data_IF_137054910015
#
_entry.id   IF_137054910015
#
_cell.length_a   1.000
_cell.length_b   1.000
_cell.length_c   1.000
_cell.angle_alpha   90.00
_cell.angle_beta   90.00
_cell.angle_gamma   90.00
#
_symmetry.space_group_name_H-M   'P 1'
#
loop_
_entity.id
_entity.type
_entity.pdbx_description
1 polymer ?
#
# COMPACT_ATOMS: atom_id res chain seq x y z
N UNK A 1 -22.80 15.24 -5.82
CA UNK A 1 -22.06 15.43 -5.53
C UNK A 1 -21.05 15.90 -5.18
N UNK A 2 -21.28 15.65 -4.72
CA UNK A 2 -20.32 16.32 -4.26
C UNK A 2 -19.05 16.63 -4.26
N UNK A 3 -18.77 16.06 -4.50
CA UNK A 3 -17.79 15.97 -5.55
C UNK A 3 -16.32 16.64 -4.65
N UNK A 4 -16.85 17.79 -4.22
CA UNK A 4 -15.75 19.12 -3.12
C UNK A 4 -14.72 18.04 -2.43
N UNK A 5 -14.96 17.52 -1.45
CA UNK A 5 -13.92 16.59 -1.09
C UNK A 5 -12.99 16.19 -1.81
N UNK A 6 -13.38 14.87 -2.80
CA UNK A 6 -12.86 14.84 -3.45
C UNK A 6 -11.82 15.10 -4.40
N UNK A 7 -12.48 16.85 -4.89
CA UNK A 7 -11.24 17.43 -5.37
C UNK A 7 -10.42 18.06 -4.52
N UNK A 8 -10.28 18.45 -3.16
CA UNK A 8 -9.77 18.35 -2.48
C UNK A 8 -8.76 17.04 -2.26
N UNK A 9 -9.41 15.92 -1.76
CA UNK A 9 -7.59 15.47 -1.80
C UNK A 9 -7.31 14.68 -2.94
N UNK A 10 -7.58 14.75 -4.15
CA UNK A 10 -7.13 14.71 -5.57
C UNK A 10 -6.15 15.40 -5.65
N UNK A 11 -6.00 16.78 -5.43
CA UNK A 11 -5.22 17.79 -5.66
C UNK A 11 -3.73 17.52 -4.78
N UNK A 12 -4.20 17.53 -3.54
CA UNK A 12 -3.39 16.84 -2.39
C UNK A 12 -2.58 15.74 -2.72
N UNK A 13 -2.75 14.60 -3.36
CA UNK A 13 -2.68 13.48 -3.89
C UNK A 13 -1.89 13.47 -5.03
N UNK A 14 -2.15 14.72 -5.93
CA UNK A 14 -1.28 14.94 -7.36
C UNK A 14 0.09 15.65 -6.61
N UNK A 15 0.03 16.68 -6.11
CA UNK A 15 0.85 17.46 -5.03
C UNK A 15 2.26 16.40 -4.41
N UNK A 16 1.54 15.82 -3.69
CA UNK A 16 2.14 14.25 -3.00
C UNK A 16 3.15 13.77 -4.05
N UNK A 17 2.94 13.15 -5.12
CA UNK A 17 3.42 12.43 -6.74
C UNK A 17 4.19 13.10 -6.82
N UNK A 18 3.90 14.53 -7.22
CA UNK A 18 4.94 15.68 -7.72
C UNK A 18 5.88 15.76 -6.84
N UNK A 19 6.11 15.74 -5.72
CA UNK A 19 7.14 15.70 -4.43
C UNK A 19 7.85 15.08 -4.56
N UNK A 20 7.79 13.33 -4.51
CA UNK A 20 7.87 12.09 -4.25
C UNK A 20 9.26 11.67 -4.77
N UNK A 21 10.10 11.23 -4.47
CA UNK A 21 11.14 10.29 -4.95
C UNK A 21 10.45 9.21 -5.94
N UNK A 22 9.64 8.10 -4.70
CA UNK A 22 8.99 7.01 -5.19
C UNK A 22 8.10 6.81 -4.26
N UNK A 23 7.05 5.60 -4.72
CA UNK A 23 5.79 5.90 -4.01
C UNK A 23 5.51 4.19 -3.60
N UNK A 24 4.86 3.86 -2.32
CA UNK A 24 4.95 2.42 -1.91
C UNK A 24 3.53 2.81 -1.71
N UNK A 25 3.10 1.33 -2.60
CA UNK A 25 1.60 1.45 -3.11
C UNK A 25 0.83 0.20 -2.01
N UNK A 26 -0.04 0.19 -1.23
CA UNK A 26 -0.81 -0.41 -0.46
C UNK A 26 -2.10 -0.64 -1.35
N UNK A 27 -2.20 -2.40 -1.01
CA UNK A 27 -3.30 -2.59 -1.85
C UNK A 27 -4.03 -3.93 -0.88
N UNK A 28 -5.33 -3.83 -0.62
CA UNK A 28 -6.11 -4.49 0.28
C UNK A 28 -5.95 -5.73 -0.72
N UNK A 29 -6.33 -6.91 0.07
CA UNK A 29 -6.81 -8.17 -0.86
C UNK A 29 -8.16 -8.64 -1.15
N UNK A 30 -8.83 -7.72 -1.80
CA UNK A 30 -9.99 -7.44 -2.47
C UNK A 30 -10.50 -7.23 -3.53
N UNK A 31 -11.48 -7.50 -4.33
CA UNK A 31 -11.69 -7.62 -5.81
C UNK A 31 -11.64 -5.84 -5.95
N UNK A 32 -12.26 -5.40 -5.82
CA UNK A 32 -12.56 -3.73 -5.54
C UNK A 32 -11.37 -2.92 -5.76
N UNK A 33 -10.02 -3.65 -5.10
CA UNK A 33 -8.78 -2.81 -4.76
C UNK A 33 -7.60 -2.58 -6.83
N UNK A 34 -7.95 -4.07 -7.24
CA UNK A 34 -7.84 -3.77 -8.40
C UNK A 34 -8.02 -2.73 -9.66
N UNK A 35 -9.42 -2.55 -9.82
CA UNK A 35 -10.08 -1.20 -9.90
C UNK A 35 -9.48 -0.60 -9.79
N UNK A 36 -9.57 0.01 -8.20
CA UNK A 36 -8.35 1.59 -7.76
C UNK A 36 -7.39 1.69 -8.11
N UNK A 37 -6.33 0.17 -8.12
CA UNK A 37 -5.29 0.29 -8.76
C UNK A 37 -5.16 0.82 -9.95
N UNK A 38 -6.06 0.69 -10.80
CA UNK A 38 -5.83 0.88 -12.54
C UNK A 38 -6.03 2.48 -12.63
N UNK A 39 -6.99 3.26 -11.57
CA UNK A 39 -7.03 4.29 -11.75
C UNK A 39 -5.92 4.70 -11.08
N UNK A 40 -5.60 4.45 -10.11
CA UNK A 40 -4.04 4.58 -9.43
C UNK A 40 -2.62 4.57 -10.33
N UNK A 41 -2.53 4.26 -10.82
CA UNK A 41 -1.66 3.82 -12.06
C UNK A 41 -1.91 4.93 -13.22
N UNK A 42 -2.96 5.23 -13.67
CA UNK A 42 -3.69 6.40 -14.43
C UNK A 42 -2.85 7.75 -14.41
N UNK A 43 -3.17 8.11 -12.84
CA UNK A 43 -2.41 9.36 -12.10
C UNK A 43 -1.32 9.17 -12.34
N UNK A 44 -0.67 8.00 -11.63
CA UNK A 44 0.75 8.06 -11.58
C UNK A 44 1.46 8.14 -12.86
N UNK A 45 1.03 8.13 -14.14
CA UNK A 45 1.87 8.24 -15.33
C UNK A 45 1.70 9.17 -15.58
N UNK A 46 0.42 10.16 -16.14
CA UNK A 46 0.38 11.08 -15.89
C UNK A 46 1.30 12.49 -15.53
N UNK A 47 1.21 12.14 -13.87
CA UNK A 47 2.06 12.96 -12.93
C UNK A 47 3.77 12.65 -13.62
N UNK A 48 4.00 10.78 -13.78
CA UNK A 48 5.63 10.76 -13.98
C UNK A 48 5.64 11.76 -15.58
N UNK A 49 5.30 11.41 -16.37
CA UNK A 49 5.22 11.94 -17.63
C UNK A 49 5.24 13.90 -17.83
N UNK A 50 4.08 14.53 -17.07
CA UNK A 50 4.49 16.16 -16.75
C UNK A 50 4.40 16.39 -15.84
N UNK A 51 4.69 16.12 -14.69
CA UNK A 51 5.03 16.49 -13.59
C UNK A 51 6.46 16.57 -12.78
N UNK A 52 6.69 15.28 -12.74
CA UNK A 52 7.67 14.18 -12.22
C UNK A 52 8.24 12.96 -12.68
N UNK A 53 9.19 13.25 -13.83
CA UNK A 53 9.58 12.09 -14.28
C UNK A 53 10.40 11.00 -13.98
N UNK A 54 10.90 11.81 -12.97
CA UNK A 54 11.96 11.09 -11.75
C UNK A 54 10.99 10.08 -10.71
N UNK A 55 9.95 9.95 -10.56
CA UNK A 55 8.72 9.32 -9.69
C UNK A 55 9.23 7.86 -10.20
N UNK A 56 9.33 6.88 -9.40
CA UNK A 56 9.32 5.69 -9.77
C UNK A 56 8.13 5.05 -8.47
N UNK A 57 8.00 3.57 -8.50
CA UNK A 57 7.19 2.56 -7.75
C UNK A 57 8.11 1.87 -7.34
N UNK A 58 8.48 2.61 -6.07
CA UNK A 58 9.31 1.45 -4.49
C UNK A 58 8.82 0.74 -4.41
N UNK A 59 7.62 0.25 -4.11
CA UNK A 59 6.86 -0.86 -4.09
C UNK A 59 5.66 -0.92 -4.01
N UNK A 60 4.78 -2.42 -4.19
CA UNK A 60 3.92 -2.50 -3.90
C UNK A 60 3.61 -3.52 -2.64
N UNK A 61 2.67 -2.87 -1.78
CA UNK A 61 2.66 -4.13 -0.47
C UNK A 61 1.06 -4.50 -0.47
N UNK A 62 0.44 -6.13 0.03
CA UNK A 62 -0.56 -6.15 0.10
C UNK A 62 -1.02 -6.34 1.51
N UNK A 63 -2.07 -5.88 1.48
CA UNK A 63 -2.96 -5.41 3.10
C UNK A 63 -3.85 -6.42 3.09
N UNK A 64 -4.75 -6.39 4.53
CA UNK A 64 -5.55 -7.27 5.17
C UNK A 64 -5.81 -8.78 3.79
N UNK A 65 -4.81 -9.57 4.08
CA UNK A 65 -4.34 -10.68 3.81
C UNK A 65 -5.09 -11.45 4.51
N UNK A 66 -6.02 -12.47 3.69
CA UNK A 66 -6.38 -13.50 4.76
C UNK A 66 -5.64 -15.47 4.42
N UNK A 67 -5.15 -15.77 4.62
CA UNK A 67 -4.30 -17.10 3.94
C UNK A 67 -6.07 -18.16 4.02
N UNK A 68 -6.66 -18.10 4.99
CA UNK A 68 -8.22 -19.29 4.19
C UNK A 68 -9.06 -18.87 3.14
N UNK A 69 -8.48 -17.47 2.44
CA UNK A 69 -9.75 -16.99 1.66
C UNK A 69 -9.35 -17.28 0.38
N UNK A 70 -9.17 -18.05 -1.19
CA UNK A 70 -8.79 -18.08 -2.05
C UNK A 70 -9.10 -16.74 -2.60
N UNK A 71 -9.76 -15.64 -2.17
CA UNK A 71 -9.72 -14.56 -3.10
C UNK A 71 -8.70 -13.82 -2.78
N UNK A 72 -8.46 -13.44 -1.54
CA UNK A 72 -6.89 -13.07 -1.25
C UNK A 72 -5.82 -13.95 -1.97
N UNK A 73 -5.34 -14.67 -1.93
CA UNK A 73 -5.04 -15.94 -3.03
C UNK A 73 -4.71 -15.20 -4.42
N UNK A 74 -5.52 -15.10 -4.93
CA UNK A 74 -6.10 -15.05 -6.11
C UNK A 74 -5.67 -13.43 -6.59
N UNK A 75 -6.04 -12.88 -5.83
CA UNK A 75 -5.45 -11.04 -6.00
C UNK A 75 -4.22 -10.55 -5.55
N UNK A 76 -3.34 -11.73 -5.01
CA UNK A 76 -2.40 -11.30 -5.15
C UNK A 76 -1.48 -12.11 -5.83
N UNK A 77 -1.83 -13.33 -6.39
CA UNK A 77 -1.20 -13.70 -7.94
C UNK A 77 -1.26 -13.06 -8.83
N UNK A 78 -2.18 -12.11 -9.10
CA UNK A 78 -2.56 -11.65 -9.92
C UNK A 78 -1.77 -10.27 -10.31
N UNK A 79 -1.56 -9.35 -8.35
CA UNK A 79 -0.79 -8.37 -8.75
C UNK A 79 0.95 -8.48 -9.05
N UNK A 80 0.87 -9.96 -8.09
CA UNK A 80 2.41 -10.38 -8.70
C UNK A 80 2.75 -10.89 -10.01
N UNK A 81 1.67 -11.39 -10.44
CA UNK A 81 1.99 -11.07 -12.23
C UNK A 81 2.40 -10.01 -12.75
N UNK A 82 1.25 -8.63 -12.49
CA UNK A 82 1.79 -7.79 -13.30
C UNK A 82 2.88 -6.67 -12.44
N UNK A 83 3.17 -6.95 -11.59
CA UNK A 83 4.27 -5.74 -10.85
C UNK A 83 5.21 -6.45 -10.69
N UNK A 84 5.57 -7.93 -10.56
CA UNK A 84 6.77 -8.99 -10.26
C UNK A 84 7.29 -8.80 -9.20
N UNK A 85 9.02 -8.24 -9.30
CA UNK A 85 10.00 -7.68 -8.62
C UNK A 85 9.60 -6.26 -7.74
N UNK A 86 8.49 -5.56 -7.97
CA UNK A 86 8.27 -4.56 -7.46
C UNK A 86 6.97 -5.46 -6.21
N UNK A 87 6.62 -6.15 -6.03
CA UNK A 87 6.19 -6.23 -5.06
C UNK A 87 7.03 -6.96 -4.08
N UNK A 88 6.24 -6.28 -2.47
CA UNK A 88 7.00 -6.70 -1.20
C UNK A 88 6.52 -7.99 -0.89
N UNK A 89 7.84 -9.34 -0.72
CA UNK A 89 7.56 -10.15 -0.01
C UNK A 89 6.60 -10.32 0.94
N UNK A 90 6.89 -9.56 1.77
CA UNK A 90 5.67 -9.56 3.23
C UNK A 90 4.29 -9.15 2.50
N UNK A 91 3.51 -9.55 3.62
CA UNK A 91 2.20 -10.01 3.65
C UNK A 91 2.16 -9.34 4.90
N UNK A 92 0.76 -7.86 4.91
CA UNK A 92 0.38 -7.73 6.03
C UNK A 92 -0.84 -8.59 6.37
N UNK A 93 -0.82 -9.12 7.07
CA UNK A 93 -2.07 -10.29 7.48
C UNK A 93 -2.90 -8.94 8.12
N UNK A 94 -4.55 -9.41 7.58
CA UNK A 94 -5.51 -9.19 8.54
C UNK A 94 -5.51 -9.35 10.14
N UNK A 95 -5.55 -8.31 11.29
CA UNK A 95 -5.32 -8.26 12.29
C UNK A 95 -5.87 -7.31 13.37
N UNK A 96 -6.74 -7.99 13.73
CA UNK A 96 -7.56 -7.07 15.10
C UNK A 96 -6.91 -5.89 15.92
N UNK A 97 -5.61 -6.14 15.81
CA UNK A 97 -4.57 -5.69 16.98
C UNK A 97 -4.12 -3.85 16.44
N UNK A 98 -3.94 -4.12 15.03
CA UNK A 98 -3.65 -2.82 13.99
C UNK A 98 -4.71 -2.13 14.20
N UNK A 99 -6.13 -2.75 14.24
CA UNK A 99 -7.26 -1.74 14.51
C UNK A 99 -7.65 -1.37 15.47
N UNK A 100 -7.09 -1.85 16.27
CA UNK A 100 -7.31 -1.62 17.80
C UNK A 100 -6.34 -0.49 18.30
N UNK A 101 -5.30 -0.77 17.88
CA UNK A 101 -4.44 0.68 18.39
C UNK A 101 -4.32 1.87 18.40
N UNK A 102 -4.77 2.39 17.18
CA UNK A 102 -5.83 3.39 16.74
C UNK A 102 -6.26 3.92 17.93
N UNK A 103 -7.13 3.50 18.54
CA UNK A 103 -8.28 3.31 19.57
C UNK A 103 -7.83 4.13 20.49
N UNK A 104 -6.50 3.53 21.15
CA UNK A 104 -5.45 3.69 22.00
C UNK A 104 -4.81 4.99 21.87
N UNK A 105 -4.56 5.76 20.60
CA UNK A 105 -3.31 6.48 20.33
C UNK A 105 -2.03 6.22 20.28
N UNK A 106 -1.62 4.51 19.78
CA UNK A 106 -0.37 4.01 19.71
C UNK A 106 -0.41 3.30 18.77
N UNK A 107 0.69 3.33 18.22
CA UNK A 107 1.58 2.39 17.30
C UNK A 107 1.17 1.32 17.65
N UNK A 108 1.47 0.16 16.56
CA UNK A 108 0.64 -1.09 17.18
C UNK A 108 1.83 -1.90 17.72
N UNK A 109 3.45 -1.28 17.18
CA UNK A 109 4.40 -1.82 17.82
C UNK A 109 4.55 -1.68 19.52
N UNK A 110 3.85 -0.58 20.17
CA UNK A 110 3.54 0.30 21.69
C UNK A 110 2.10 -0.22 21.75
N UNK A 111 1.31 -0.84 21.35
CA UNK A 111 0.58 -1.21 21.67
C UNK A 111 0.40 -2.73 21.88
N UNK A 112 1.10 -4.09 21.01
CA UNK A 112 1.22 -5.38 20.97
C UNK A 112 2.37 -5.45 20.56
N UNK A 113 3.60 -5.56 20.76
CA UNK A 113 4.78 -5.60 19.76
C UNK A 113 4.85 -7.63 19.92
N UNK A 114 3.90 -8.52 20.21
CA UNK A 114 3.77 -9.17 20.35
C UNK A 114 3.08 -10.00 19.03
N UNK A 115 2.60 -9.10 18.79
CA UNK A 115 0.93 -9.76 17.53
C UNK A 115 1.68 -9.80 16.26
N UNK A 116 0.49 -10.35 15.56
CA UNK A 116 1.35 -10.52 13.89
C UNK A 116 1.10 -9.50 13.18
N UNK A 117 0.66 -8.50 13.34
CA UNK A 117 0.20 -7.24 12.71
C UNK A 117 1.81 -6.31 12.92
N UNK A 118 2.37 -6.35 14.02
CA UNK A 118 3.17 -5.62 14.48
C UNK A 118 4.98 -6.26 13.78
N UNK A 119 4.33 -7.73 13.82
CA UNK A 119 5.47 -8.69 13.18
C UNK A 119 5.84 -8.26 11.47
N UNK A 120 4.62 -8.52 11.46
CA UNK A 120 4.33 -7.68 9.42
C UNK A 120 5.27 -6.74 9.16
N UNK A 121 4.55 -5.72 10.13
CA UNK A 121 5.18 -4.43 9.81
C UNK A 121 6.47 -4.40 10.43
N UNK A 122 7.29 -4.77 11.04
CA UNK A 122 8.64 -5.45 11.20
C UNK A 122 9.33 -5.60 10.19
N UNK A 123 9.09 -7.09 9.42
CA UNK A 123 9.21 -7.29 8.48
C UNK A 123 9.32 -6.63 7.29
N UNK A 124 8.56 -6.04 6.80
CA UNK A 124 8.10 -4.97 5.78
C UNK A 124 9.44 -4.28 5.90
N UNK A 125 9.42 -3.35 7.47
CA UNK A 125 10.93 -2.37 7.31
C UNK A 125 12.38 -2.58 7.15
N UNK A 126 12.22 -4.27 7.68
CA UNK A 126 13.62 -4.73 6.94
C UNK A 126 13.66 -5.36 5.83
N UNK A 127 12.68 -5.71 4.65
CA UNK A 127 12.59 -5.72 3.33
C UNK A 127 12.81 -4.38 2.76
N UNK A 128 12.21 -3.41 3.43
CA UNK A 128 12.32 -1.90 2.64
C UNK A 128 13.74 -1.48 2.59
N UNK A 129 13.99 -1.38 3.85
CA UNK A 129 16.11 -1.07 4.26
C UNK A 129 16.80 -2.12 3.33
N UNK A 130 16.37 -3.22 2.53
CA UNK A 130 17.38 -3.97 2.13
C UNK A 130 17.34 -3.20 0.67
N UNK A 131 15.98 -3.00 0.19
CA UNK A 131 15.92 -2.48 -1.14
C UNK A 131 16.46 -1.24 -0.99
N UNK A 132 16.70 -0.13 -0.10
CA UNK A 132 17.05 0.89 -0.56
C UNK A 132 18.22 1.09 -0.47
N UNK A 133 19.17 0.22 0.20
CA UNK A 133 20.58 0.20 0.41
C UNK A 133 21.20 -0.79 -0.69
#
# INVERSE_FOLDING_TARGET
>A
RDCTPSRGLGDVYKRQLTCSHAIIIPIQCEYYALEGLSQLLNTFRLVQRHLNKKLVIGGVLMTMYDSRLNLSKQVVEEVKSYFKDKLFKTLIYRNVKLSEAPSFGKPALLYDASSNGAKNYLSLTEEILQRVI
#
